data_IF_877518284247
#
_entry.id   IF_877518284247
#
_cell.length_a   1.000
_cell.length_b   1.000
_cell.length_c   1.000
_cell.angle_alpha   90.00
_cell.angle_beta   90.00
_cell.angle_gamma   90.00
#
_symmetry.space_group_name_H-M   'P 1'
#
loop_
_entity.id
_entity.type
_entity.pdbx_description
1 polymer ?
#
# COMPACT_ATOMS: atom_id res chain seq x y z
N UNK A 1 -11.13 -10.99 11.32
CA UNK A 1 -10.96 -11.18 10.39
C UNK A 1 -11.04 -13.01 10.45
N UNK A 2 -10.50 -13.49 9.44
CA UNK A 2 -11.09 -14.55 9.19
C UNK A 2 -10.45 -15.63 9.55
N UNK A 3 -9.56 -15.15 10.65
CA UNK A 3 -8.64 -16.12 11.78
C UNK A 3 -8.23 -16.90 10.88
N UNK A 4 -7.67 -16.80 9.56
CA UNK A 4 -6.25 -17.39 8.78
C UNK A 4 -5.81 -16.42 8.31
N UNK A 5 -4.19 -16.55 8.15
CA UNK A 5 -3.11 -15.70 7.38
C UNK A 5 -2.46 -15.89 5.68
N UNK A 6 -2.52 -15.19 5.13
CA UNK A 6 -1.91 -15.67 3.41
C UNK A 6 0.04 -15.42 3.45
N UNK A 7 0.67 -16.56 2.70
CA UNK A 7 1.77 -16.35 2.67
C UNK A 7 1.89 -14.80 2.07
N UNK A 8 3.42 -14.37 2.48
CA UNK A 8 4.03 -13.43 1.72
C UNK A 8 4.23 -13.61 -0.02
N UNK A 9 3.94 -12.63 -0.58
CA UNK A 9 3.83 -12.92 -2.09
C UNK A 9 4.96 -11.53 -2.73
N UNK A 10 6.07 -11.26 -2.37
CA UNK A 10 6.91 -9.90 -2.89
C UNK A 10 7.42 -10.33 -3.79
N UNK A 11 6.96 -8.55 -4.40
CA UNK A 11 7.62 -8.85 -5.98
C UNK A 11 7.81 -7.65 -6.38
N UNK A 12 9.54 -7.37 -6.81
CA UNK A 12 10.17 -6.10 -7.31
C UNK A 12 9.06 -5.76 -8.61
N UNK A 13 8.35 -5.85 -9.02
CA UNK A 13 7.53 -5.57 -10.21
C UNK A 13 6.27 -4.81 -9.43
N UNK A 14 5.61 -4.99 -8.43
CA UNK A 14 4.50 -4.77 -7.81
C UNK A 14 4.64 -3.87 -6.48
N UNK A 15 4.97 -2.59 -6.56
CA UNK A 15 5.20 -1.68 -5.75
C UNK A 15 4.18 -0.64 -4.83
N UNK A 16 4.38 0.12 -3.95
CA UNK A 16 3.26 0.57 -3.55
C UNK A 16 3.41 2.31 -3.51
N UNK A 17 3.14 2.39 -4.75
CA UNK A 17 2.65 3.80 -5.41
C UNK A 17 1.10 4.34 -5.21
N UNK A 18 0.69 5.57 -5.08
CA UNK A 18 -0.37 5.76 -5.26
C UNK A 18 -1.74 5.04 -6.10
N UNK A 19 -2.33 4.63 -5.33
CA UNK A 19 -3.10 3.45 -5.80
C UNK A 19 -3.21 2.05 -5.79
N UNK A 20 -1.90 1.60 -5.20
CA UNK A 20 -2.02 0.02 -5.06
C UNK A 20 -2.77 -0.42 -3.86
N UNK A 21 -3.06 -1.24 -4.15
CA UNK A 21 -3.76 -2.57 -3.72
C UNK A 21 -3.18 -3.26 -2.66
N UNK A 22 -2.98 -3.65 -1.46
CA UNK A 22 -2.28 -4.08 -0.63
C UNK A 22 -2.94 -4.93 0.21
N UNK A 23 -1.89 -5.62 0.74
CA UNK A 23 -2.47 -6.64 2.18
C UNK A 23 -2.00 -6.16 3.36
N UNK A 24 -2.86 -5.75 4.09
CA UNK A 24 -2.25 -5.28 5.64
C UNK A 24 -1.56 -6.42 6.29
N UNK A 25 -0.70 -6.63 7.14
CA UNK A 25 -0.48 -7.39 7.96
C UNK A 25 0.09 -6.82 9.81
N UNK A 26 0.45 -7.98 10.58
CA UNK A 26 0.81 -7.26 12.24
C UNK A 26 2.17 -7.46 11.44
N UNK A 27 3.03 -6.14 12.20
CA UNK A 27 4.37 -5.83 11.91
C UNK A 27 5.00 -6.41 12.99
N UNK A 28 6.41 -5.94 13.02
CA UNK A 28 7.05 -6.63 13.54
C UNK A 28 7.30 -7.99 14.04
N UNK A 29 8.52 -8.93 15.12
CA UNK A 29 9.14 -9.79 15.20
C UNK A 29 7.67 -10.75 15.54
N UNK A 30 6.94 -10.29 16.02
CA UNK A 30 5.55 -11.45 16.04
C UNK A 30 5.00 -11.59 14.39
N UNK A 31 5.53 -11.62 13.76
CA UNK A 31 4.92 -11.84 12.34
C UNK A 31 6.54 -12.02 11.11
N UNK A 32 7.50 -12.91 11.38
CA UNK A 32 8.68 -13.07 10.98
C UNK A 32 9.01 -13.18 9.71
N UNK A 33 7.83 -14.28 9.17
CA UNK A 33 7.60 -14.70 7.96
C UNK A 33 6.60 -14.05 7.34
N UNK A 34 6.83 -12.53 7.78
CA UNK A 34 5.19 -11.48 7.18
C UNK A 34 4.69 -11.39 6.15
N UNK A 35 3.74 -12.95 6.88
CA UNK A 35 2.15 -13.15 6.17
C UNK A 35 1.34 -11.88 5.97
N UNK A 36 0.80 -12.32 5.68
CA UNK A 36 -0.77 -11.13 4.94
C UNK A 36 -1.70 -11.40 5.80
N UNK A 37 -2.58 -10.40 6.29
CA UNK A 37 -3.91 -10.82 6.79
C UNK A 37 -4.53 -11.35 5.81
N UNK A 38 -5.46 -12.31 6.30
CA UNK A 38 -6.90 -13.01 5.44
C UNK A 38 -7.55 -12.41 5.05
N UNK A 39 -8.00 -10.87 5.08
CA UNK A 39 -8.97 -10.02 4.64
C UNK A 39 -8.46 -8.36 4.84
N UNK A 40 -7.55 -7.99 5.45
CA UNK A 40 -7.32 -6.81 5.99
C UNK A 40 -6.60 -6.28 4.50
N UNK A 41 -6.72 -5.28 4.24
CA UNK A 41 -5.90 -4.34 3.25
C UNK A 41 -6.15 -2.72 3.10
N UNK A 42 -5.21 -2.33 2.34
CA UNK A 42 -5.02 -0.69 1.85
C UNK A 42 -5.36 0.08 0.54
N UNK A 43 -5.00 0.55 0.60
CA UNK A 43 -5.22 1.54 -0.68
C UNK A 43 -3.89 2.56 -0.86
N UNK A 44 -2.91 2.71 -1.56
CA UNK A 44 -1.60 3.36 -1.06
C UNK A 44 -2.57 4.66 -1.89
N UNK A 45 -2.65 5.76 -0.82
CA UNK A 45 -2.59 7.35 -1.33
C UNK A 45 -1.03 7.79 -1.46
N UNK A 46 0.07 7.87 -0.43
CA UNK A 46 0.96 8.10 -0.37
C UNK A 46 1.35 9.72 -0.07
N UNK A 47 2.52 10.00 -0.60
CA UNK A 47 3.06 11.32 -0.59
C UNK A 47 3.95 11.18 -1.70
N UNK A 48 4.54 12.41 -2.43
CA UNK A 48 5.16 12.75 -3.55
C UNK A 48 6.82 12.27 -2.49
N UNK A 49 7.74 11.39 -2.91
CA UNK A 49 9.07 10.72 -2.57
C UNK A 49 10.15 11.62 -3.40
N UNK A 50 11.19 12.36 -2.81
CA UNK A 50 12.80 12.61 -3.92
C UNK A 50 13.53 11.52 -4.22
N UNK A 51 13.77 12.10 -5.53
CA UNK A 51 15.09 11.13 -5.89
C UNK A 51 15.80 10.44 -4.62
N UNK A 52 15.91 11.55 -3.50
CA UNK A 52 17.09 11.41 -2.66
C UNK A 52 16.49 10.12 -1.22
N UNK A 53 15.53 10.06 -1.20
CA UNK A 53 15.11 9.62 -0.77
C UNK A 53 14.81 8.35 -1.36
N UNK A 54 14.65 8.04 -2.52
CA UNK A 54 14.49 6.16 -3.16
C UNK A 54 15.72 5.98 -3.23
N UNK A 55 17.10 6.40 -3.36
CA UNK A 55 17.84 5.75 -3.22
C UNK A 55 18.56 5.48 -1.68
N UNK A 56 18.32 6.42 -1.05
CA UNK A 56 18.66 5.61 0.21
C UNK A 56 18.07 4.46 0.65
N UNK A 57 16.33 4.17 0.19
CA UNK A 57 15.91 3.10 0.42
C UNK A 57 16.80 1.97 -0.76
N UNK A 58 16.87 2.47 -1.82
CA UNK A 58 17.13 0.95 -2.65
C UNK A 58 19.02 0.38 -1.73
N UNK A 59 19.32 1.76 -0.90
CA UNK A 59 20.79 0.88 -0.08
C UNK A 59 20.19 -0.01 1.03
N UNK A 60 19.30 0.77 1.39
CA UNK A 60 18.90 -0.09 2.66
C UNK A 60 18.20 -1.38 2.77
N UNK A 61 17.66 -1.25 1.54
CA UNK A 61 17.01 -2.62 1.04
C UNK A 61 17.57 -3.56 0.10
N UNK A 62 18.58 -3.01 -0.56
CA UNK A 62 19.47 -3.50 -1.60
C UNK A 62 17.98 -4.05 -2.69
N UNK A 63 17.63 -3.06 -3.44
CA UNK A 63 16.62 -3.38 -3.97
C UNK A 63 16.88 -2.21 -5.80
N UNK A 64 15.96 -2.48 -6.33
CA UNK A 64 16.20 -1.26 -7.64
C UNK A 64 15.23 -0.74 -7.94
N UNK A 65 15.12 0.42 -8.45
CA UNK A 65 13.65 0.99 -8.69
C UNK A 65 14.00 1.09 -10.34
N UNK A 66 12.97 0.82 -11.42
CA UNK A 66 12.57 1.18 -12.38
C UNK A 66 12.67 2.60 -12.54
N UNK A 67 12.81 3.09 -13.88
CA UNK A 67 12.48 4.79 -14.25
C UNK A 67 11.04 4.93 -13.81
N UNK A 68 10.08 4.08 -14.64
CA UNK A 68 8.86 4.30 -14.43
C UNK A 68 8.35 4.13 -13.16
N UNK A 69 9.10 3.00 -11.85
CA UNK A 69 8.31 3.34 -10.85
C UNK A 69 9.01 4.33 -10.06
N UNK A 70 10.62 4.85 -10.30
CA UNK A 70 10.57 6.31 -9.71
C UNK A 70 9.70 7.58 -10.22
N UNK A 71 9.70 7.87 -11.13
CA UNK A 71 8.47 8.49 -11.97
C UNK A 71 7.19 8.61 -11.04
N UNK A 72 6.35 7.15 -11.25
CA UNK A 72 5.37 6.66 -10.02
C UNK A 72 5.36 7.77 -8.69
N UNK A 73 6.63 7.43 -7.97
CA UNK A 73 6.98 7.76 -6.74
C UNK A 73 7.14 9.69 -6.78
N UNK A 74 7.97 9.66 -7.56
CA UNK A 74 8.17 11.32 -7.62
C UNK A 74 7.12 11.82 -7.98
N UNK A 75 5.99 12.21 -8.99
CA UNK A 75 5.05 12.26 -10.09
C UNK A 75 3.65 12.47 -8.95
N UNK A 76 3.21 10.78 -8.81
CA UNK A 76 2.01 10.93 -7.79
C UNK A 76 2.06 10.61 -6.33
N UNK A 77 3.40 10.04 -6.23
CA UNK A 77 3.62 9.69 -4.79
C UNK A 77 3.41 7.67 -4.37
N UNK A 78 3.68 7.58 -2.78
CA UNK A 78 3.57 6.27 -2.63
C UNK A 78 4.28 6.01 -1.28
N UNK A 79 4.39 4.86 -1.07
CA UNK A 79 5.19 4.58 0.14
C UNK A 79 5.96 3.44 -0.27
N UNK A 80 7.49 4.03 -0.11
CA UNK A 80 8.63 2.77 -1.13
C UNK A 80 9.00 2.12 -0.27
N UNK A 81 8.67 2.71 1.25
CA UNK A 81 9.45 2.13 2.51
C UNK A 81 8.82 0.59 2.81
N UNK A 82 7.38 0.41 2.18
CA UNK A 82 6.52 -0.40 2.51
C UNK A 82 7.30 -2.05 1.00
N UNK A 83 7.85 -1.19 0.23
CA UNK A 83 8.21 -1.97 -0.66
C UNK A 83 9.08 -3.62 0.10
N UNK A 84 8.93 -4.74 -0.67
CA UNK A 84 9.69 -6.02 -0.16
C UNK A 84 9.02 -6.22 1.43
N UNK A 85 8.15 -5.22 1.40
CA UNK A 85 7.65 -5.55 3.15
C UNK A 85 6.22 -6.23 3.01
N UNK A 86 5.26 -5.82 2.15
CA UNK A 86 3.62 -5.93 2.52
C UNK A 86 3.41 -6.28 0.78
N UNK A 87 2.93 -7.49 0.36
CA UNK A 87 2.30 -7.88 -0.59
C UNK A 87 1.31 -6.64 -1.35
N UNK A 88 1.78 -6.45 -2.43
CA UNK A 88 0.85 -5.88 -3.76
C UNK A 88 0.10 -6.89 -4.90
N UNK A 89 -0.61 -6.53 -4.60
CA UNK A 89 -1.89 -8.09 -5.21
C UNK A 89 -2.96 -6.75 -6.46
N UNK A 90 -2.49 -5.38 -6.42
CA UNK A 90 -3.22 -4.90 -7.13
C UNK A 90 -3.53 -3.32 -7.52
N UNK A 91 -4.74 -3.06 -8.10
CA UNK A 91 -4.26 -1.21 -8.40
C UNK A 91 -5.44 -0.99 -8.48
N UNK A 92 -5.31 0.30 -8.23
CA UNK A 92 -6.80 1.14 -8.32
C UNK A 92 -6.92 1.70 -10.09
N UNK A 93 -7.31 0.97 -10.46
CA UNK A 93 -7.24 1.73 -12.56
C UNK A 93 -8.81 2.39 -12.48
N UNK A 94 -9.83 3.10 -12.01
CA UNK A 94 -10.41 4.10 -11.74
C UNK A 94 -10.81 4.24 -10.69
N UNK A 95 -11.21 5.45 -10.06
CA UNK A 95 -11.83 6.24 -8.40
C UNK A 95 -10.84 6.48 -7.95
N UNK A 96 -9.31 7.12 -8.48
CA UNK A 96 -8.21 7.71 -7.95
C UNK A 96 -8.50 8.96 -6.66
N UNK A 97 -9.65 9.57 -7.82
CA UNK A 97 -10.51 10.78 -7.28
C UNK A 97 -11.09 10.44 -5.94
N UNK A 98 -11.61 9.17 -6.05
CA UNK A 98 -12.33 8.66 -4.59
C UNK A 98 -11.40 8.54 -3.45
N UNK A 99 -10.36 7.86 -3.79
CA UNK A 99 -9.38 7.20 -2.89
C UNK A 99 -8.65 9.13 -2.37
N UNK A 100 -8.59 10.04 -3.07
CA UNK A 100 -8.29 11.05 -2.57
C UNK A 100 -9.19 11.84 -1.58
N UNK A 101 -10.66 11.69 -2.01
CA UNK A 101 -11.55 12.14 -1.16
C UNK A 101 -11.93 11.25 0.08
N UNK A 102 -11.73 10.04 0.15
CA UNK A 102 -11.80 9.40 1.41
C UNK A 102 -10.31 10.10 2.17
N UNK A 103 -9.27 10.12 1.67
CA UNK A 103 -7.80 10.24 2.23
C UNK A 103 -7.75 11.53 3.36
N UNK A 104 -8.97 12.34 2.77
CA UNK A 104 -8.47 13.88 3.49
C UNK A 104 -10.19 13.98 4.36
N UNK A 105 -10.81 12.67 4.38
CA UNK A 105 -11.86 12.64 5.84
C UNK A 105 -11.11 12.85 7.17
N UNK A 106 -12.43 13.68 7.86
CA UNK A 106 -11.89 13.71 9.67
C UNK A 106 -11.41 12.66 9.78
N UNK A 107 -10.26 12.63 10.98
CA UNK A 107 -10.36 11.87 11.26
C UNK A 107 -10.02 12.02 13.30
N UNK A 108 -10.31 11.06 13.94
CA UNK A 108 -9.67 11.21 15.15
C UNK A 108 -9.10 10.22 15.78
N UNK A 109 -9.19 9.52 17.11
CA UNK A 109 -7.66 8.82 17.50
C UNK A 109 -7.93 8.23 16.68
N UNK A 110 -6.19 7.58 16.59
CA UNK A 110 -5.57 6.52 15.94
C UNK A 110 -6.09 6.06 14.26
N UNK A 111 -6.32 7.31 13.98
CA UNK A 111 -6.50 7.63 12.53
C UNK A 111 -7.45 7.05 11.89
N UNK A 112 -8.72 6.52 13.12
CA UNK A 112 -10.47 6.56 12.45
C UNK A 112 -10.83 7.35 11.84
N UNK A 113 -11.36 7.71 10.91
CA UNK A 113 -12.45 8.29 10.50
C UNK A 113 -13.40 8.57 11.51
N UNK A 114 -13.99 9.99 11.12
CA UNK A 114 -15.03 10.45 12.32
C UNK A 114 -16.54 10.03 11.94
N UNK A 115 -16.79 9.86 10.77
CA UNK A 115 -17.59 9.21 9.82
C UNK A 115 -17.43 8.18 9.35
N UNK A 116 -18.36 7.21 9.31
CA UNK A 116 -17.87 5.77 8.76
C UNK A 116 -17.62 5.47 7.36
N UNK A 117 -16.98 5.50 6.65
CA UNK A 117 -16.54 5.05 5.07
C UNK A 117 -16.96 3.47 5.01
N UNK A 118 -18.16 3.20 4.79
CA UNK A 118 -18.37 1.97 4.81
C UNK A 118 -18.22 1.04 2.89
N UNK A 119 -17.73 0.05 2.58
CA UNK A 119 -17.82 -0.68 1.47
C UNK A 119 -19.16 -1.48 1.38
N UNK A 120 -20.30 -0.97 0.64
CA UNK A 120 -21.37 -1.58 0.46
C UNK A 120 -21.83 -2.64 0.15
N UNK A 121 -21.06 -2.74 -1.16
CA UNK A 121 -21.09 -4.16 -1.94
C UNK A 121 -19.89 -3.86 -2.66
N UNK A 122 -18.89 -5.35 -3.26
CA UNK A 122 -18.41 -5.88 -4.58
C UNK A 122 -18.48 -6.46 -5.19
N UNK A 123 -18.31 -6.09 -6.67
CA UNK A 123 -18.57 -6.75 -7.49
C UNK A 123 -17.74 -7.31 -8.17
N UNK A 124 -17.19 -8.63 -8.32
CA UNK A 124 -16.40 -9.59 -8.89
C UNK A 124 -16.65 -9.68 -10.53
N UNK A 125 -15.80 -8.90 -11.85
CA UNK A 125 -16.22 -9.02 -13.01
C UNK A 125 -15.54 -9.79 -13.77
N UNK A 126 -15.68 -10.95 -14.53
CA UNK A 126 -14.57 -11.97 -15.08
C UNK A 126 -14.21 -11.12 -16.37
#
# INVERSE_FOLDING_TARGET
GPGYQVDAEFNAKYVHTKGALAAARTGGSGNPKKKSSGSQFYIVHGKKVSEGQLNQLEVQKGIKYTEEQRAAYTEQGGTPFLDMEYTVYGMVVKGLDVVDAIAEVKTGKSDRPLEDVKIKSVRVIK
#
